data_IF_011068143648
#
_entry.id   IF_011068143648
#
_cell.length_a   1.000
_cell.length_b   1.000
_cell.length_c   1.000
_cell.angle_alpha   90.00
_cell.angle_beta   90.00
_cell.angle_gamma   90.00
#
_symmetry.space_group_name_H-M   'P 1'
#
loop_
_entity.id
_entity.type
_entity.pdbx_description
1 polymer ?
#
# COMPACT_ATOMS: atom_id res chain seq x y z
N UNK A 1 55.43 40.69 -11.42
CA UNK A 1 53.90 40.92 -12.53
C UNK A 1 53.12 39.49 -12.44
N UNK A 2 51.57 40.17 -11.94
CA UNK A 2 50.91 39.60 -12.13
C UNK A 2 50.50 38.00 -11.53
N UNK A 3 49.69 37.17 -10.73
CA UNK A 3 49.18 35.77 -10.73
C UNK A 3 47.81 35.95 -11.24
N UNK A 4 48.14 35.02 -12.13
CA UNK A 4 46.73 34.26 -12.65
C UNK A 4 45.41 33.83 -11.32
N UNK A 5 44.68 34.79 -11.25
CA UNK A 5 43.34 34.17 -10.96
C UNK A 5 42.83 33.04 -12.02
N UNK A 6 42.63 31.73 -11.31
CA UNK A 6 41.41 31.00 -11.76
C UNK A 6 40.53 31.33 -10.52
N UNK A 7 39.29 31.46 -11.45
CA UNK A 7 37.87 31.88 -10.63
C UNK A 7 37.05 30.27 -10.32
N UNK A 8 37.05 29.88 -9.73
CA UNK A 8 36.13 29.15 -8.73
C UNK A 8 34.54 29.17 -9.69
N UNK A 9 34.24 28.55 -10.55
CA UNK A 9 32.85 28.43 -11.84
C UNK A 9 31.90 27.05 -10.56
N UNK A 10 31.10 27.77 -9.86
CA UNK A 10 30.62 26.94 -9.16
C UNK A 10 29.69 26.19 -10.05
N UNK A 11 29.50 24.52 -9.74
CA UNK A 11 28.51 23.73 -10.38
C UNK A 11 27.05 24.53 -9.60
N UNK A 12 26.59 24.86 -10.63
CA UNK A 12 24.87 24.91 -10.62
C UNK A 12 24.19 23.52 -10.71
N UNK A 13 24.24 23.30 -9.72
CA UNK A 13 22.97 22.19 -8.87
C UNK A 13 21.83 22.55 -9.51
N UNK A 14 20.81 22.42 -10.30
CA UNK A 14 19.68 22.69 -10.74
C UNK A 14 19.21 21.24 -9.89
N UNK A 15 18.71 22.09 -8.70
CA UNK A 15 17.38 20.88 -7.41
C UNK A 15 16.56 21.12 -8.69
N UNK A 16 16.40 19.91 -9.48
CA UNK A 16 14.56 19.73 -9.93
C UNK A 16 14.09 20.33 -8.63
N UNK A 17 12.99 21.05 -8.15
CA UNK A 17 12.20 21.42 -7.22
C UNK A 17 11.15 20.23 -8.04
N UNK A 18 11.00 19.43 -7.05
CA UNK A 18 10.22 18.12 -7.11
C UNK A 18 8.71 19.06 -6.35
N UNK A 19 7.35 18.98 -7.09
CA UNK A 19 6.26 19.99 -6.74
C UNK A 19 6.17 19.23 -5.16
N UNK A 20 6.06 20.22 -4.40
CA UNK A 20 5.88 20.06 -2.66
C UNK A 20 4.25 19.91 -2.69
N UNK A 21 3.60 19.13 -3.33
CA UNK A 21 1.74 18.82 -3.08
C UNK A 21 1.59 17.44 -3.61
N UNK A 22 1.35 16.71 -2.87
CA UNK A 22 0.63 15.56 -2.77
C UNK A 22 0.90 14.72 -1.33
N UNK A 23 1.21 15.52 -0.63
CA UNK A 23 1.62 15.35 0.79
C UNK A 23 0.89 14.96 2.10
N UNK A 24 -0.67 15.07 1.74
CA UNK A 24 -1.99 14.77 2.49
C UNK A 24 -2.60 13.49 2.68
N UNK A 25 -2.43 12.63 1.77
CA UNK A 25 -3.22 11.49 1.49
C UNK A 25 -1.96 10.47 1.99
N UNK A 26 -0.78 10.62 1.08
CA UNK A 26 -0.08 9.50 1.04
C UNK A 26 0.74 9.41 2.41
N UNK A 27 0.82 10.58 3.57
CA UNK A 27 1.19 10.38 4.63
C UNK A 27 0.62 9.89 5.88
N UNK A 28 -0.53 10.09 5.31
CA UNK A 28 -1.79 9.01 6.52
C UNK A 28 -1.66 7.88 6.10
N UNK A 29 -1.18 7.10 4.68
CA UNK A 29 -1.17 5.61 4.84
C UNK A 29 0.54 5.05 5.13
N UNK A 30 1.33 6.27 4.81
CA UNK A 30 2.71 5.70 4.87
C UNK A 30 2.72 5.92 6.74
N UNK A 31 2.74 6.78 7.72
CA UNK A 31 3.12 7.13 9.18
C UNK A 31 2.43 6.09 9.60
N UNK A 32 2.82 5.44 10.97
CA UNK A 32 2.35 4.67 11.87
C UNK A 32 1.09 5.22 12.05
N UNK A 33 0.09 4.19 11.98
CA UNK A 33 -1.66 4.73 12.29
C UNK A 33 -1.65 4.83 13.88
N UNK A 34 -2.56 5.57 14.31
CA UNK A 34 -3.05 6.15 15.42
C UNK A 34 -4.05 6.49 16.03
N UNK A 35 -5.19 6.05 17.08
CA UNK A 35 -6.42 6.79 16.98
C UNK A 35 -6.74 8.17 16.55
N UNK A 36 -5.78 9.05 17.14
CA UNK A 36 -5.97 10.47 16.37
C UNK A 36 -5.95 10.95 14.98
N UNK A 37 -5.02 9.74 14.40
CA UNK A 37 -4.63 10.03 12.94
C UNK A 37 -6.14 9.68 11.78
N UNK A 38 -7.17 8.88 13.00
CA UNK A 38 -8.38 8.32 11.70
C UNK A 38 -9.12 9.49 11.72
N UNK A 39 -9.34 10.44 12.81
CA UNK A 39 -9.93 11.72 11.81
C UNK A 39 -8.85 12.26 11.01
N UNK A 40 -8.24 11.84 10.41
CA UNK A 40 -7.58 12.76 8.99
C UNK A 40 -8.08 11.74 7.67
N UNK A 41 -8.43 10.57 7.88
CA UNK A 41 -9.15 9.94 6.64
C UNK A 41 -10.25 10.53 5.95
N UNK A 42 -10.22 10.09 4.31
CA UNK A 42 -11.30 10.62 3.75
C UNK A 42 -12.50 10.25 3.88
N UNK A 43 -13.99 11.09 3.68
CA UNK A 43 -15.04 10.63 4.11
C UNK A 43 -15.44 10.70 2.53
N UNK A 44 -15.74 9.97 1.29
CA UNK A 44 -15.97 10.10 0.34
C UNK A 44 -17.35 10.66 0.14
N UNK A 45 -17.76 11.35 -0.85
CA UNK A 45 -19.49 11.97 -1.17
C UNK A 45 -19.67 10.64 -1.69
N UNK A 46 -19.55 10.19 -2.17
CA UNK A 46 -20.20 8.87 -3.04
C UNK A 46 -20.42 7.46 -2.05
N UNK A 47 -19.58 7.57 -1.36
CA UNK A 47 -20.41 6.64 0.20
C UNK A 47 -19.51 5.40 -0.63
N UNK A 48 -18.29 5.39 -1.45
CA UNK A 48 -17.11 4.29 -1.67
C UNK A 48 -16.82 3.89 -0.61
N UNK A 49 -16.57 2.77 -0.18
CA UNK A 49 -15.55 2.06 1.41
C UNK A 49 -14.58 1.99 0.62
N UNK A 50 -13.64 2.11 1.86
CA UNK A 50 -11.86 1.48 1.41
C UNK A 50 -11.75 0.73 2.21
N UNK A 51 -10.95 -0.13 2.40
CA UNK A 51 -10.15 -1.25 3.25
C UNK A 51 -8.32 -1.36 2.96
N UNK A 52 -7.85 -0.82 4.24
CA UNK A 52 -6.33 -0.44 3.96
C UNK A 52 -5.40 -1.24 5.34
N UNK A 53 -4.45 -1.88 4.61
CA UNK A 53 -3.56 -3.15 5.89
C UNK A 53 -2.29 -2.45 5.73
N UNK A 54 -1.67 -1.25 6.98
CA UNK A 54 -0.47 -1.13 7.13
C UNK A 54 -0.29 -1.92 8.31
N UNK A 55 1.21 -2.42 8.05
CA UNK A 55 2.10 -3.13 9.00
C UNK A 55 3.58 -2.34 9.15
N UNK A 56 3.61 -2.11 10.50
CA UNK A 56 5.17 -1.15 10.26
C UNK A 56 5.87 -2.01 11.63
N UNK A 57 6.78 -2.31 11.44
CA UNK A 57 7.84 -3.30 12.35
C UNK A 57 6.79 -4.30 13.18
N UNK A 58 6.79 -3.96 14.54
CA UNK A 58 5.94 -5.19 15.83
C UNK A 58 4.52 -4.77 15.38
N UNK A 59 3.83 -4.09 14.90
CA UNK A 59 2.32 -3.40 14.72
C UNK A 59 1.76 -3.32 13.49
N UNK A 60 0.35 -3.96 14.11
CA UNK A 60 -0.35 -3.76 12.40
C UNK A 60 -1.44 -3.28 12.51
N UNK A 61 -2.05 -2.29 11.53
CA UNK A 61 -3.19 -1.78 11.49
C UNK A 61 -3.90 -2.05 10.21
N UNK A 62 -5.24 -2.54 10.64
CA UNK A 62 -6.54 -2.32 9.55
C UNK A 62 -7.50 -1.14 9.48
N UNK A 63 -7.42 -0.12 8.51
CA UNK A 63 -8.47 0.73 8.16
C UNK A 63 -9.68 0.06 7.42
N UNK A 64 -10.54 0.53 7.76
CA UNK A 64 -11.93 0.25 7.39
C UNK A 64 -12.72 1.42 7.17
N UNK A 65 -13.18 1.86 5.78
CA UNK A 65 -13.69 3.03 5.79
C UNK A 65 -15.44 2.22 5.55
N UNK A 66 -16.45 2.25 6.39
CA UNK A 66 -17.65 1.46 6.02
C UNK A 66 -18.95 3.35 6.16
N UNK A 67 -19.39 3.43 4.65
CA UNK A 67 -19.79 4.80 4.27
C UNK A 67 -21.37 3.90 4.03
N UNK A 68 -21.81 2.81 3.88
CA UNK A 68 -22.35 2.15 3.09
C UNK A 68 -23.55 1.98 4.09
N UNK A 69 -23.63 2.05 5.41
CA UNK A 69 -24.44 2.40 6.18
C UNK A 69 -25.19 3.60 7.14
N UNK A 70 -26.43 3.83 7.17
CA UNK A 70 -26.99 4.59 7.70
C UNK A 70 -25.73 5.78 8.91
N UNK A 71 -25.14 5.05 9.41
CA UNK A 71 -23.96 6.21 10.19
C UNK A 71 -22.82 5.52 9.98
N UNK A 72 -22.32 6.71 8.49
CA UNK A 72 -20.81 6.99 8.37
C UNK A 72 -19.84 6.68 9.44
N UNK A 73 -18.99 5.71 8.94
CA UNK A 73 -17.62 5.03 10.07
C UNK A 73 -16.68 4.93 9.69
N UNK A 74 -15.48 5.45 10.29
CA UNK A 74 -14.36 4.80 9.59
C UNK A 74 -13.93 3.95 11.64
N UNK A 75 -13.03 2.64 10.65
CA UNK A 75 -12.95 1.61 12.09
C UNK A 75 -11.43 1.37 11.82
N UNK A 76 -10.68 1.35 12.88
CA UNK A 76 -9.29 1.13 12.68
C UNK A 76 -8.84 0.11 13.78
N UNK A 77 -8.32 -1.35 13.80
CA UNK A 77 -8.37 -2.65 14.05
C UNK A 77 -6.98 -2.55 14.50
N UNK A 78 -6.20 -2.79 15.43
CA UNK A 78 -4.91 -2.47 16.07
C UNK A 78 -4.63 -4.11 16.37
N UNK A 79 -3.49 -4.34 15.68
CA UNK A 79 -2.67 -5.35 15.93
C UNK A 79 -1.41 -5.70 16.80
N UNK A 80 -1.42 -5.36 17.56
CA UNK A 80 0.03 -5.29 18.43
C UNK A 80 1.07 -6.60 18.64
N UNK A 81 2.48 -5.91 18.30
CA UNK A 81 3.19 -7.29 17.96
C UNK A 81 3.03 -8.14 16.80
N UNK A 82 1.82 -8.33 16.13
CA UNK A 82 1.39 -8.75 14.97
C UNK A 82 1.65 -10.13 15.21
N UNK A 83 0.89 -10.32 16.46
CA UNK A 83 0.41 -11.96 16.69
C UNK A 83 -1.17 -12.34 16.42
N UNK A 84 -1.71 -11.29 15.25
CA UNK A 84 -2.79 -11.85 14.63
C UNK A 84 -4.49 -12.03 15.70
N UNK A 85 -4.29 -11.41 17.00
CA UNK A 85 -4.80 -10.53 17.82
C UNK A 85 -5.30 -9.19 17.89
N UNK A 86 -6.63 -8.94 18.10
CA UNK A 86 -7.29 -7.62 18.54
C UNK A 86 -6.73 -6.88 19.59
N UNK A 87 -5.88 -5.74 19.80
CA UNK A 87 -5.38 -5.36 21.18
C UNK A 87 -6.75 -4.22 20.77
N UNK A 88 -7.14 -3.44 20.11
CA UNK A 88 -8.03 -2.17 20.05
C UNK A 88 -8.49 -2.01 18.70
N UNK A 89 -9.92 -2.05 19.11
CA UNK A 89 -10.55 -1.42 17.67
C UNK A 89 -11.06 -0.11 18.26
N UNK A 90 -10.77 0.79 17.26
CA UNK A 90 -11.37 2.54 17.30
C UNK A 90 -12.45 2.66 16.31
N UNK A 91 -13.53 3.30 16.30
CA UNK A 91 -14.56 3.84 15.64
C UNK A 91 -14.39 5.45 15.78
N UNK A 92 -14.53 5.38 14.35
CA UNK A 92 -14.69 7.29 14.49
C UNK A 92 -16.07 7.46 13.48
N UNK A 93 -16.87 8.11 14.25
CA UNK A 93 -17.82 8.65 13.37
C UNK A 93 -17.62 10.11 12.79
N UNK A 94 -17.44 10.38 11.62
CA UNK A 94 -16.97 11.77 10.91
C UNK A 94 -18.09 12.25 10.83
N UNK A 95 -19.15 12.52 11.34
CA UNK A 95 -20.10 13.41 10.78
C UNK A 95 -21.09 13.83 12.37
N UNK A 96 -20.27 13.16 13.59
CA UNK A 96 -20.41 13.36 14.95
C UNK A 96 -18.79 13.79 15.59
N UNK A 97 -17.94 13.58 14.83
CA UNK A 97 -16.48 14.10 15.03
C UNK A 97 -16.50 13.08 16.33
N UNK A 98 -16.81 11.83 16.84
CA UNK A 98 -16.77 11.07 17.80
C UNK A 98 -16.13 10.05 17.74
N UNK A 99 -14.97 9.50 18.42
CA UNK A 99 -14.40 8.98 18.62
C UNK A 99 -14.33 7.94 19.83
N UNK A 100 -14.62 6.36 19.41
CA UNK A 100 -14.88 5.66 20.19
C UNK A 100 -13.59 4.28 20.77
N UNK A 101 -13.73 3.97 21.61
CA UNK A 101 -12.58 2.70 21.68
C UNK A 101 -13.64 1.46 21.87
N UNK A 102 -13.96 0.41 21.20
CA UNK A 102 -14.61 -0.18 21.41
C UNK A 102 -13.89 -2.04 21.55
N UNK A 103 -14.82 -2.77 22.31
CA UNK A 103 -14.41 -4.26 21.88
C UNK A 103 -14.50 -4.76 20.25
N UNK A 104 -15.59 -4.56 20.09
CA UNK A 104 -16.23 -4.95 18.88
C UNK A 104 -16.95 -4.17 17.71
N UNK A 105 -16.67 -4.01 16.66
CA UNK A 105 -17.64 -2.74 15.86
C UNK A 105 -18.48 -3.50 14.76
N UNK A 106 -19.72 -2.41 15.09
CA UNK A 106 -20.77 -3.78 14.34
C UNK A 106 -21.02 -3.61 12.52
N UNK A 107 -19.65 -3.13 11.88
CA UNK A 107 -19.44 -3.11 10.72
C UNK A 107 -19.49 -4.64 10.06
N UNK A 108 -20.24 -4.49 8.84
CA UNK A 108 -20.18 -6.11 8.44
C UNK A 108 -18.67 -6.48 7.47
N UNK A 109 -18.02 -5.34 8.00
CA UNK A 109 -16.57 -5.62 7.33
C UNK A 109 -15.34 -6.07 8.52
N UNK A 110 -16.50 -5.96 9.85
CA UNK A 110 -15.61 -6.61 10.81
C UNK A 110 -15.36 -7.89 11.24
N UNK A 111 -14.17 -8.13 11.45
CA UNK A 111 -14.01 -10.08 11.79
C UNK A 111 -13.13 -9.64 12.76
N UNK A 112 -13.52 -10.78 14.03
CA UNK A 112 -12.42 -11.59 14.68
C UNK A 112 -11.00 -11.94 14.25
N UNK A 113 -11.11 -12.91 12.75
CA UNK A 113 -10.77 -13.61 12.54
C UNK A 113 -9.42 -11.80 11.44
N UNK A 114 -8.45 -12.03 12.23
CA UNK A 114 -7.41 -10.95 11.65
C UNK A 114 -7.05 -11.44 10.30
N UNK A 115 -6.22 -12.37 10.83
CA UNK A 115 -5.06 -13.31 9.99
C UNK A 115 -5.96 -13.54 8.71
N UNK A 116 -7.23 -13.48 8.72
CA UNK A 116 -8.47 -13.50 7.25
C UNK A 116 -8.60 -12.12 6.91
N UNK A 117 -8.59 -11.61 7.60
CA UNK A 117 -9.17 -10.36 6.80
C UNK A 117 -8.01 -9.37 6.32
N UNK A 118 -6.26 -9.92 6.96
CA UNK A 118 -4.97 -9.33 6.08
C UNK A 118 -5.12 -9.80 5.34
N UNK A 119 -5.05 -11.29 4.96
CA UNK A 119 -5.09 -11.65 3.39
C UNK A 119 -5.88 -11.45 2.61
N UNK A 120 -7.62 -11.11 3.02
CA UNK A 120 -8.41 -10.69 2.14
C UNK A 120 -8.26 -9.15 1.50
N UNK A 121 -7.60 -8.60 2.35
CA UNK A 121 -7.31 -7.28 1.81
C UNK A 121 -5.53 -7.78 1.08
N UNK A 122 -5.14 -8.50 0.98
CA UNK A 122 -4.03 -8.51 -0.02
C UNK A 122 -3.99 -9.36 -0.86
N UNK A 123 -5.03 -10.16 -0.85
CA UNK A 123 -5.35 -10.53 -2.40
C UNK A 123 -6.52 -9.92 -3.03
N UNK A 124 -6.98 -8.83 -2.30
CA UNK A 124 -8.31 -7.77 -3.08
C UNK A 124 -9.76 -8.50 -2.63
N UNK A 125 -9.86 -9.47 -2.16
CA UNK A 125 -11.80 -10.19 -1.88
C UNK A 125 -12.07 -9.26 -1.33
N UNK A 126 -11.59 -8.25 -0.11
CA UNK A 126 -12.70 -7.07 0.42
C UNK A 126 -13.03 -6.41 -0.23
N UNK A 127 -12.49 -6.27 -1.69
CA UNK A 127 -13.30 -5.07 -2.68
C UNK A 127 -13.97 -5.75 -3.85
N UNK A 128 -14.27 -7.14 -3.61
CA UNK A 128 -15.66 -7.62 -4.86
C UNK A 128 -16.93 -7.71 -3.87
N UNK A 129 -17.72 -6.79 -4.34
CA UNK A 129 -18.73 -6.64 -4.41
C UNK A 129 -19.56 -5.52 -3.34
N UNK A 130 -18.73 -4.98 -2.56
CA UNK A 130 -18.41 -4.29 -1.28
C UNK A 130 -18.55 -3.00 -1.65
N UNK A 131 -18.67 -2.51 -3.21
CA UNK A 131 -18.61 -1.15 -3.20
C UNK A 131 -17.40 -0.12 -2.26
N UNK A 132 -16.60 -0.35 -3.20
CA UNK A 132 -15.06 0.05 -3.17
C UNK A 132 -14.19 0.44 -4.45
N UNK A 133 -12.90 0.99 -4.15
CA UNK A 133 -12.44 1.57 -5.45
C UNK A 133 -12.06 -0.11 -6.07
N UNK A 134 -11.58 -0.13 -7.06
CA UNK A 134 -10.87 -0.99 -7.52
C UNK A 134 -10.02 -1.05 -7.53
N UNK A 135 -8.91 -1.49 -6.40
CA UNK A 135 -7.43 -1.72 -6.15
C UNK A 135 -6.50 -2.85 -6.77
N UNK A 136 -5.80 -2.72 -7.12
CA UNK A 136 -5.01 -3.77 -8.21
C UNK A 136 -4.13 -4.80 -7.20
N UNK A 137 -4.11 -5.59 -6.71
CA UNK A 137 -3.93 -6.81 -5.77
C UNK A 137 -3.08 -7.74 -5.95
N UNK A 138 -2.46 -8.60 -5.06
CA UNK A 138 -1.79 -10.33 -5.31
C UNK A 138 -2.14 -10.20 -6.52
N UNK A 139 -3.26 -10.99 -6.84
CA UNK A 139 -3.19 -11.64 -8.03
C UNK A 139 -2.81 -10.76 -9.49
N UNK A 140 -2.58 -9.39 -9.58
CA UNK A 140 -2.14 -8.16 -10.37
C UNK A 140 -0.58 -8.22 -10.43
N UNK A 141 -0.33 -8.38 -9.50
CA UNK A 141 1.17 -8.19 -8.99
C UNK A 141 1.78 -9.76 -9.59
N UNK A 142 0.99 -10.90 -9.21
CA UNK A 142 1.56 -12.50 -9.51
C UNK A 142 1.40 -12.35 -11.01
N UNK A 143 0.07 -11.74 -11.88
CA UNK A 143 0.33 -11.98 -13.18
C UNK A 143 1.63 -11.40 -14.12
N UNK A 144 1.88 -9.74 -13.07
CA UNK A 144 3.38 -9.25 -13.80
C UNK A 144 4.86 -10.13 -13.56
N UNK A 145 4.51 -10.41 -12.92
CA UNK A 145 5.82 -11.71 -12.41
C UNK A 145 6.08 -12.84 -13.25
N UNK A 146 4.93 -13.16 -13.14
CA UNK A 146 4.79 -14.77 -14.52
C UNK A 146 4.69 -14.06 -16.17
N UNK A 147 4.94 -13.24 -15.98
CA UNK A 147 5.03 -12.60 -17.23
C UNK A 147 6.03 -12.27 -18.11
N UNK A 148 6.73 -12.48 -19.35
CA UNK A 148 8.21 -12.58 -20.05
C UNK A 148 8.62 -11.15 -19.72
N UNK A 149 8.01 -10.47 -19.74
CA UNK A 149 8.19 -9.03 -20.04
C UNK A 149 8.63 -8.48 -18.59
N UNK A 150 10.18 -8.05 -19.17
CA UNK A 150 10.85 -7.63 -17.20
C UNK A 150 10.96 -6.51 -17.40
N UNK A 151 10.52 -5.48 -18.45
CA UNK A 151 10.91 -4.05 -18.68
C UNK A 151 9.67 -3.32 -17.45
N UNK A 152 9.10 -4.15 -16.66
CA UNK A 152 7.71 -3.72 -15.38
C UNK A 152 8.62 -4.01 -14.31
N UNK A 153 10.28 -4.89 -14.02
CA UNK A 153 10.18 -5.16 -13.01
C UNK A 153 11.86 -4.74 -12.89
N UNK A 154 12.21 -3.80 -11.51
CA UNK A 154 13.13 -3.37 -11.16
C UNK A 154 13.49 -4.32 -10.06
N UNK A 155 14.49 -5.04 -10.43
CA UNK A 155 14.70 -5.60 -8.94
C UNK A 155 15.95 -4.74 -7.88
N UNK A 156 16.02 -4.49 -6.57
CA UNK A 156 16.37 -4.43 -5.55
C UNK A 156 17.44 -5.04 -5.15
N UNK A 157 18.41 -4.80 -4.33
CA UNK A 157 19.12 -5.49 -2.94
C UNK A 157 18.25 -6.36 -2.28
N UNK A 158 17.32 -6.25 -1.88
CA UNK A 158 16.09 -7.05 -0.84
C UNK A 158 14.85 -7.26 -1.59
N UNK A 159 14.84 -7.29 -2.71
CA UNK A 159 13.44 -7.51 -3.60
C UNK A 159 13.07 -6.74 -5.00
N UNK A 160 11.84 -6.56 -5.23
CA UNK A 160 11.59 -5.46 -6.67
C UNK A 160 10.80 -4.95 -6.03
N UNK A 161 10.89 -3.57 -7.14
CA UNK A 161 9.67 -2.75 -7.03
C UNK A 161 8.97 -3.35 -8.69
N UNK A 162 7.91 -3.05 -9.14
CA UNK A 162 7.39 -3.76 -10.46
C UNK A 162 6.06 -2.59 -10.72
N UNK A 163 5.95 -2.02 -11.75
CA UNK A 163 5.00 -1.09 -12.55
C UNK A 163 4.43 -1.84 -13.33
N UNK A 164 3.20 -1.67 -13.01
CA UNK A 164 2.14 -2.13 -14.06
C UNK A 164 1.31 -1.54 -15.05
N UNK A 165 1.02 -1.15 -16.15
CA UNK A 165 0.76 -0.86 -16.86
C UNK A 165 -0.57 -1.27 -17.82
N UNK A 166 -1.76 -0.88 -17.94
CA UNK A 166 -2.47 -1.02 -18.80
C UNK A 166 -2.42 -1.45 -19.96
N UNK A 167 -3.04 -2.32 -20.42
CA UNK A 167 -2.68 -2.66 -21.85
C UNK A 167 -2.39 -1.78 -23.45
N UNK A 168 -3.43 -0.83 -23.31
CA UNK A 168 -3.48 0.25 -24.13
C UNK A 168 -2.69 1.68 -23.35
N UNK A 169 -2.01 1.29 -22.16
CA UNK A 169 -1.37 2.80 -21.93
C UNK A 169 0.00 2.32 -21.18
N UNK A 170 1.15 3.01 -21.81
CA UNK A 170 2.17 2.18 -21.45
C UNK A 170 3.16 3.54 -21.06
N UNK A 171 2.70 4.29 -20.97
CA UNK A 171 3.10 6.13 -20.36
C UNK A 171 2.83 6.52 -19.16
N UNK A 172 1.85 5.47 -18.29
CA UNK A 172 1.48 5.63 -17.11
C UNK A 172 1.06 4.62 -16.23
N UNK A 173 1.72 4.24 -15.60
CA UNK A 173 1.54 3.03 -14.56
C UNK A 173 0.16 3.22 -13.91
N UNK A 174 -0.54 2.16 -13.98
CA UNK A 174 -2.05 2.09 -12.91
C UNK A 174 -1.56 1.57 -11.57
N UNK A 175 -0.72 1.13 -11.73
CA UNK A 175 0.02 0.72 -10.02
C UNK A 175 1.30 0.06 -10.05
N UNK A 176 1.99 0.62 -8.63
CA UNK A 176 3.03 0.48 -8.05
C UNK A 176 3.12 -0.78 -6.77
N UNK A 177 3.85 -1.93 -7.40
CA UNK A 177 4.20 -2.74 -6.53
C UNK A 177 5.55 -3.11 -5.75
N UNK A 178 5.83 -3.29 -4.53
CA UNK A 178 7.23 -3.16 -3.74
C UNK A 178 6.90 -4.66 -2.83
N UNK A 179 7.93 -5.46 -2.63
CA UNK A 179 7.46 -6.45 -1.97
C UNK A 179 9.35 -7.07 -1.82
N UNK A 180 10.00 -7.54 -0.68
CA UNK A 180 10.81 -8.16 -0.69
C UNK A 180 11.40 -7.98 0.99
N UNK A 181 12.51 -8.46 1.65
CA UNK A 181 12.83 -8.62 2.96
C UNK A 181 14.47 -8.03 3.35
N UNK A 182 14.46 -7.38 3.98
CA UNK A 182 15.84 -7.03 5.21
C UNK A 182 16.00 -7.80 6.46
N UNK A 183 16.88 -7.43 6.83
CA UNK A 183 17.57 -7.85 8.30
C UNK A 183 16.30 -7.06 9.62
N UNK A 184 15.60 -6.11 9.24
CA UNK A 184 14.86 -5.44 10.09
C UNK A 184 12.92 -6.04 9.81
N UNK A 185 12.88 -6.37 8.53
CA UNK A 185 11.70 -7.18 8.14
C UNK A 185 11.26 -7.26 7.45
N UNK A 186 10.12 -7.65 7.08
CA UNK A 186 9.58 -7.80 5.20
C UNK A 186 8.73 -6.19 5.03
N UNK A 187 8.91 -6.36 3.48
CA UNK A 187 7.96 -5.19 2.96
C UNK A 187 7.18 -5.43 1.99
N UNK A 188 6.21 -5.13 1.87
CA UNK A 188 4.81 -5.15 0.79
C UNK A 188 3.96 -3.92 0.73
N UNK A 189 3.88 -3.38 -0.48
CA UNK A 189 3.24 -2.17 -0.80
C UNK A 189 2.88 -2.12 -1.95
N UNK A 190 0.75 -2.15 -2.09
CA UNK A 190 0.68 -2.40 -2.92
C UNK A 190 -0.64 -1.12 -3.42
N UNK A 191 0.15 0.06 -4.39
CA UNK A 191 -0.33 1.37 -4.65
C UNK A 191 -0.81 1.41 -6.04
N UNK A 192 -2.29 1.75 -6.04
CA UNK A 192 -3.36 1.68 -7.29
C UNK A 192 -2.93 3.45 -7.31
N UNK A 193 -2.50 3.81 -8.75
CA UNK A 193 -2.21 5.28 -9.12
C UNK A 193 -3.82 5.50 -9.86
N UNK A 194 -4.14 4.75 -10.60
CA UNK A 194 -5.86 4.75 -11.59
C UNK A 194 -6.03 3.54 -11.26
N UNK A 195 -7.34 3.35 -11.83
CA UNK A 195 -7.79 2.26 -12.90
C UNK A 195 -9.54 2.75 -13.78
N UNK A 196 -9.35 1.84 -14.17
CA UNK A 196 -10.63 2.13 -15.30
C UNK A 196 -12.01 1.69 -14.42
N UNK A 197 -12.97 2.30 -14.62
CA UNK A 197 -14.36 1.84 -14.33
C UNK A 197 -14.97 1.61 -15.66
N UNK A 198 -14.95 2.02 -16.76
CA UNK A 198 -15.25 1.69 -17.97
C UNK A 198 -14.09 1.88 -19.60
N UNK A 199 -14.46 2.10 -20.66
CA UNK A 199 -13.36 1.74 -21.71
C UNK A 199 -12.76 3.42 -21.37
N UNK A 200 -13.74 4.67 -21.42
CA UNK A 200 -12.84 5.85 -21.58
C UNK A 200 -13.07 6.63 -19.95
N UNK A 201 -13.43 6.13 -19.22
CA UNK A 201 -13.39 6.66 -17.96
C UNK A 201 -12.62 5.87 -16.55
N UNK A 202 -11.59 6.95 -16.36
CA UNK A 202 -10.23 6.32 -15.10
C UNK A 202 -10.80 7.32 -14.18
N UNK A 203 -10.41 5.96 -13.00
CA UNK A 203 -11.22 7.19 -11.23
C UNK A 203 -9.56 6.81 -10.83
N UNK A 204 -9.62 7.60 -9.82
CA UNK A 204 -8.19 7.55 -8.91
C UNK A 204 -8.89 6.77 -7.49
N UNK A 205 -8.22 5.89 -6.55
CA UNK A 205 -9.40 5.89 -5.93
C UNK A 205 -8.92 6.69 -4.43
N UNK A 206 -9.75 6.81 -3.68
CA UNK A 206 -9.46 7.28 -2.72
C UNK A 206 -8.35 7.32 -1.56
N UNK A 207 -8.14 5.91 -1.30
CA UNK A 207 -6.90 5.32 -0.75
C UNK A 207 -5.97 4.80 -2.03
N UNK A 208 -4.71 5.46 -2.27
CA UNK A 208 -4.07 5.13 -3.09
C UNK A 208 -3.61 3.97 -2.53
N UNK A 209 -2.91 3.38 -1.34
CA UNK A 209 -2.37 2.33 -0.97
C UNK A 209 -3.40 1.20 -0.12
N UNK A 210 -3.75 -0.33 -0.89
CA UNK A 210 -4.18 -1.14 -0.16
C UNK A 210 -3.53 -1.54 0.70
N UNK A 211 -2.31 -2.02 0.97
CA UNK A 211 -1.62 -2.41 1.60
C UNK A 211 -0.10 -1.59 1.78
N UNK A 212 0.37 -1.01 2.86
CA UNK A 212 1.69 -0.82 3.34
C UNK A 212 2.35 -1.14 4.36
N UNK A 213 3.67 -2.08 4.17
CA UNK A 213 4.27 -2.58 5.18
C UNK A 213 5.69 -2.62 5.37
N UNK A 214 6.49 -2.15 5.71
CA UNK A 214 7.77 -1.85 6.41
C UNK A 214 8.24 -1.86 7.64
N UNK A 215 9.66 -2.66 7.18
CA UNK A 215 9.81 -4.00 8.50
C UNK A 215 9.35 -4.36 9.32
N UNK A 216 7.93 -5.08 8.52
CA UNK A 216 7.22 -6.09 9.04
C UNK A 216 7.88 -7.10 9.62
N UNK A 217 7.32 -7.33 10.93
CA UNK A 217 7.07 -8.70 11.03
C UNK A 217 5.82 -9.57 11.24
N UNK A 218 4.81 -8.71 10.65
CA UNK A 218 3.88 -9.90 10.26
C UNK A 218 3.39 -10.94 9.97
N UNK A 219 3.17 -12.01 10.57
CA UNK A 219 3.27 -13.78 9.86
C UNK A 219 2.57 -13.19 8.23
N UNK A 220 1.11 -13.15 8.12
CA UNK A 220 0.77 -13.03 7.05
C UNK A 220 1.37 -12.32 5.83
N UNK A 221 1.79 -10.95 6.13
CA UNK A 221 2.98 -9.80 5.17
C UNK A 221 4.35 -10.98 4.98
N UNK A 222 4.43 -11.71 5.59
CA UNK A 222 6.11 -12.25 5.89
C UNK A 222 5.49 -13.76 5.37
N UNK A 223 4.35 -14.55 4.97
CA UNK A 223 4.18 -15.66 4.53
C UNK A 223 3.61 -15.32 2.63
N UNK A 224 3.00 -14.11 2.49
CA UNK A 224 2.74 -13.74 1.01
C UNK A 224 4.35 -13.15 0.01
N UNK A 225 5.44 -12.44 0.82
CA UNK A 225 6.58 -11.88 0.58
C UNK A 225 7.39 -13.66 0.61
N UNK A 226 7.39 -14.19 1.28
CA UNK A 226 8.39 -15.79 0.75
C UNK A 226 7.20 -16.23 -0.66
N UNK A 227 6.37 -16.36 -0.51
CA UNK A 227 5.25 -16.56 -1.72
C UNK A 227 5.47 -16.64 -3.14
N UNK A 228 5.88 -14.81 -3.03
CA UNK A 228 6.46 -13.66 -4.50
C UNK A 228 8.01 -14.26 -4.40
N UNK A 229 8.65 -14.69 -3.78
CA UNK A 229 10.03 -14.43 -3.80
C UNK A 229 9.94 -16.31 -4.33
N UNK A 230 8.62 -17.40 -4.53
CA UNK A 230 9.26 -18.63 -4.96
C UNK A 230 8.53 -18.14 -6.60
N UNK A 231 7.74 -17.20 -7.07
CA UNK A 231 7.65 -16.66 -8.04
C UNK A 231 8.78 -15.87 -8.90
N UNK A 232 9.34 -15.39 -8.21
CA UNK A 232 10.62 -14.45 -8.59
C UNK A 232 11.58 -14.30 -7.59
N UNK A 233 13.25 -13.96 -8.11
CA UNK A 233 13.80 -14.15 -6.85
C UNK A 233 14.54 -12.68 -7.39
N UNK A 234 15.55 -11.78 -6.95
CA UNK A 234 16.44 -10.78 -6.84
C UNK A 234 17.44 -11.64 -7.14
N UNK A 235 18.63 -11.52 -8.29
CA UNK A 235 19.62 -11.83 -8.45
C UNK A 235 20.24 -13.48 -8.21
N UNK A 236 19.04 -14.02 -8.81
CA UNK A 236 19.44 -15.17 -9.62
C UNK A 236 20.07 -15.45 -10.69
N UNK A 237 21.42 -14.57 -11.02
CA UNK A 237 22.61 -14.68 -12.00
C UNK A 237 22.08 -16.40 -12.77
N UNK A 238 21.02 -16.91 -13.36
CA UNK A 238 21.81 -17.57 -14.41
C UNK A 238 22.70 -17.45 -14.87
N UNK A 239 23.83 -18.08 -13.87
CA UNK A 239 24.96 -19.02 -14.29
C UNK A 239 24.67 -19.65 -15.26
N UNK A 240 24.64 -19.52 -16.67
CA UNK A 240 24.68 -20.47 -17.87
C UNK A 240 26.08 -20.60 -17.32
N UNK A 241 26.99 -21.77 -16.14
CA UNK A 241 27.20 -22.19 -15.79
C UNK A 241 27.85 -23.02 -17.41
N UNK A 242 28.91 -22.58 -17.80
CA UNK A 242 29.59 -23.67 -19.29
C UNK A 242 29.34 -24.77 -19.36
N UNK A 243 28.88 -25.13 -19.96
CA UNK A 243 29.48 -26.67 -21.13
C UNK A 243 28.96 -26.19 -22.10
#
# INVERSE_FOLDING_TARGET
MRPGFLLSAAAVVMMSIVPLFSTGLDDIQVKKLTGDRMKLFPVPADNINYMFLQSIENDTAIVIGDFSGLEKKIIMIVDKDSDNTIDSVFEYYPLKKDLKIINESKSRFFTKDIAKLKKDIIEGAVYKGNYTDNMKSLKTLESVLNNSDTNSLCADVYGFNVRFFEADERRKNSALFTYGKNAEGYYLQFKTEYYRKDANTIQKPVLKYSVYSRDSKDPVVKEIVENLFKIKQPGVNTASAGK
#
